data_IF_088711339475
#
_entry.id   IF_088711339475
#
_cell.length_a   1.000
_cell.length_b   1.000
_cell.length_c   1.000
_cell.angle_alpha   90.00
_cell.angle_beta   90.00
_cell.angle_gamma   90.00
#
_symmetry.space_group_name_H-M   'P 1'
#
loop_
_entity.id
_entity.type
_entity.pdbx_description
1 polymer ?
#
# COMPACT_ATOMS: atom_id res chain seq x y z
N UNK A 1 3.17 -2.49 5.58
CA UNK A 1 1.28 -2.78 5.77
C UNK A 1 0.84 -2.70 4.68
N UNK A 2 0.28 -1.82 3.52
CA UNK A 2 -0.13 -1.63 2.25
C UNK A 2 0.84 -2.83 1.73
N UNK A 3 1.57 -2.60 0.88
CA UNK A 3 2.49 -3.77 0.12
C UNK A 3 2.20 -5.39 0.39
N UNK A 4 1.66 -5.75 1.91
CA UNK A 4 1.45 -7.34 2.48
C UNK A 4 0.71 -7.26 1.62
N UNK A 5 -0.64 -6.38 1.74
CA UNK A 5 -2.35 -6.44 1.87
C UNK A 5 -2.37 -6.81 0.60
N UNK A 6 -1.61 -6.23 -0.45
CA UNK A 6 -1.63 -5.97 -1.73
C UNK A 6 -1.30 -7.34 -2.24
N UNK A 7 -0.25 -7.83 -1.93
CA UNK A 7 0.35 -9.21 -1.97
C UNK A 7 -0.46 -10.39 -1.45
N UNK A 8 -1.23 -9.81 -0.62
CA UNK A 8 -2.02 -11.23 0.26
C UNK A 8 -3.28 -11.29 -0.80
N UNK A 9 -3.72 -10.08 -1.40
CA UNK A 9 -5.25 -10.21 -2.52
C UNK A 9 -4.66 -10.68 -3.62
N UNK A 10 -3.74 -10.76 -4.26
CA UNK A 10 -2.93 -11.17 -5.48
C UNK A 10 -2.47 -12.61 -5.54
N UNK A 11 -2.35 -13.21 -4.11
CA UNK A 11 -2.09 -14.41 -3.50
C UNK A 11 -3.02 -15.32 -3.77
N UNK A 12 -4.06 -14.94 -2.88
CA UNK A 12 -5.27 -15.30 -2.55
C UNK A 12 -6.03 -15.43 -4.23
N UNK A 13 -6.06 -14.47 -4.85
CA UNK A 13 -7.26 -14.33 -6.46
C UNK A 13 -5.94 -15.56 -7.61
N UNK A 14 -4.48 -15.24 -7.37
CA UNK A 14 -4.41 -15.98 -8.51
C UNK A 14 -3.28 -17.43 -8.15
N UNK A 15 -3.55 -17.61 -6.51
CA UNK A 15 -2.85 -18.85 -6.29
C UNK A 15 -3.87 -20.01 -5.73
N UNK A 16 -5.16 -18.98 -5.49
CA UNK A 16 -6.49 -19.92 -5.05
C UNK A 16 -7.58 -20.55 -6.12
N UNK A 17 -6.68 -21.16 -7.57
CA UNK A 17 -7.31 -21.95 -8.30
C UNK A 17 -6.63 -23.16 -8.32
N UNK A 18 -7.29 -24.01 -7.00
CA UNK A 18 -7.57 -25.36 -6.27
C UNK A 18 -8.68 -25.55 -7.67
N UNK A 19 -8.52 -26.65 -8.44
CA UNK A 19 -10.07 -26.89 -9.32
C UNK A 19 -11.21 -27.29 -8.21
N UNK A 20 -10.96 -27.12 -7.11
CA UNK A 20 -12.13 -28.13 -6.46
C UNK A 20 -13.18 -26.86 -6.02
N UNK A 21 -13.02 -25.86 -5.42
CA UNK A 21 -13.47 -24.59 -4.86
C UNK A 21 -13.45 -23.30 -5.70
N UNK A 22 -14.37 -23.26 -6.54
CA UNK A 22 -14.56 -22.33 -7.12
C UNK A 22 -15.78 -21.44 -6.69
N UNK A 23 -14.77 -20.40 -5.97
CA UNK A 23 -15.04 -19.15 -4.96
C UNK A 23 -15.23 -17.98 -6.34
N UNK A 24 -16.26 -17.67 -6.80
CA UNK A 24 -16.82 -16.62 -7.77
C UNK A 24 -16.80 -15.47 -7.52
N UNK A 25 -15.39 -14.93 -6.58
CA UNK A 25 -15.30 -13.66 -6.00
C UNK A 25 -14.86 -13.16 -6.98
N UNK A 26 -15.61 -12.44 -7.87
CA UNK A 26 -15.19 -11.44 -9.07
C UNK A 26 -14.59 -9.80 -8.24
N UNK A 27 -13.37 -10.17 -8.24
CA UNK A 27 -12.00 -8.88 -7.59
C UNK A 27 -11.54 -7.65 -8.90
N UNK A 28 -12.66 -6.81 -8.56
CA UNK A 28 -12.22 -5.51 -9.50
C UNK A 28 -11.69 -3.98 -9.31
N UNK A 29 -11.41 -3.84 -8.19
CA UNK A 29 -10.49 -3.01 -7.52
C UNK A 29 -9.90 -2.86 -5.66
N UNK A 30 -8.88 -2.19 -5.54
CA UNK A 30 -8.52 -2.10 -4.28
C UNK A 30 -8.02 -1.18 -4.42
N UNK A 31 -9.11 0.17 -3.34
CA UNK A 31 -8.87 1.35 -2.84
C UNK A 31 -8.57 1.58 -1.51
N UNK A 32 -7.03 2.80 -1.61
CA UNK A 32 -6.45 2.65 0.03
C UNK A 32 -7.19 4.58 0.47
N UNK A 33 -8.11 4.46 1.39
CA UNK A 33 -8.64 5.83 1.73
C UNK A 33 -8.11 6.78 2.75
N UNK A 34 -6.53 7.19 2.25
CA UNK A 34 -5.86 8.34 3.05
C UNK A 34 -5.56 9.24 2.20
N UNK A 35 -6.15 9.60 1.24
CA UNK A 35 -6.13 11.52 0.53
C UNK A 35 -6.11 11.95 1.55
N UNK A 36 -6.87 12.16 3.04
CA UNK A 36 -7.30 13.09 3.73
C UNK A 36 -5.84 14.09 4.43
N UNK A 37 -6.25 15.25 4.09
CA UNK A 37 -4.88 16.01 4.63
C UNK A 37 -4.90 15.73 6.71
N UNK A 38 -3.56 15.93 7.30
CA UNK A 38 -3.71 15.89 8.14
C UNK A 38 -3.59 17.16 9.10
N UNK A 39 -4.32 17.10 10.42
CA UNK A 39 -4.25 17.91 11.39
C UNK A 39 -3.18 17.71 12.47
N UNK A 40 -2.97 19.45 12.87
CA UNK A 40 -1.83 19.70 14.08
C UNK A 40 -2.48 18.72 15.31
N UNK A 41 -2.16 18.55 16.62
CA UNK A 41 -0.64 17.74 16.62
C UNK A 41 0.37 16.92 16.01
N UNK A 42 -1.13 16.38 14.80
CA UNK A 42 -1.01 14.72 14.60
C UNK A 42 -0.59 14.53 12.78
N UNK A 43 0.12 15.07 12.63
CA UNK A 43 0.76 15.28 10.96
C UNK A 43 1.03 13.99 10.19
N UNK A 44 1.86 13.44 11.35
CA UNK A 44 2.44 11.63 10.89
C UNK A 44 1.53 10.51 11.14
N UNK A 45 0.97 10.96 11.88
CA UNK A 45 0.10 9.88 12.65
C UNK A 45 -1.34 9.45 12.38
N UNK A 46 -1.70 10.37 11.88
CA UNK A 46 -3.00 10.39 11.18
C UNK A 46 -2.92 9.26 9.93
N UNK A 47 -4.04 8.69 9.22
CA UNK A 47 -3.99 7.96 7.83
C UNK A 47 -4.12 8.58 6.18
N UNK A 48 -2.66 9.05 6.59
CA UNK A 48 -2.36 10.22 5.28
C UNK A 48 -1.46 10.05 4.29
N UNK A 49 -1.70 9.85 3.66
CA UNK A 49 0.01 9.97 2.39
C UNK A 49 0.66 11.21 2.18
N UNK A 50 0.39 12.16 3.32
CA UNK A 50 1.25 13.15 2.94
C UNK A 50 0.68 14.05 4.36
N UNK A 51 2.24 14.09 4.99
CA UNK A 51 2.44 14.99 6.26
C UNK A 51 2.21 16.67 5.90
N UNK A 52 1.12 16.84 6.40
CA UNK A 52 0.39 18.58 6.12
C UNK A 52 0.91 19.43 6.81
N UNK A 53 1.66 20.57 6.76
CA UNK A 53 2.27 21.45 8.14
C UNK A 53 1.55 22.70 7.50
N UNK A 54 1.18 23.37 8.10
CA UNK A 54 0.61 25.00 8.19
C UNK A 54 1.41 25.68 8.83
N UNK A 55 2.59 26.88 7.97
CA UNK A 55 3.80 27.28 8.67
C UNK A 55 2.85 28.82 8.56
N UNK A 56 2.46 28.80 10.30
CA UNK A 56 1.95 29.87 10.62
C UNK A 56 2.36 31.04 10.86
N UNK A 57 4.20 31.13 10.89
CA UNK A 57 4.75 31.79 11.39
C UNK A 57 5.62 32.73 10.35
N UNK A 58 5.27 32.83 9.36
CA UNK A 58 5.48 33.63 7.71
C UNK A 58 4.47 34.46 7.55
N UNK A 59 4.77 35.68 6.46
CA UNK A 59 4.20 36.55 5.65
C UNK A 59 4.45 36.17 4.22
N UNK A 60 3.43 35.62 3.65
CA UNK A 60 2.44 35.19 3.99
C UNK A 60 2.48 33.61 5.06
N UNK A 61 0.89 33.37 5.28
CA UNK A 61 1.22 32.15 5.88
C UNK A 61 1.47 30.90 4.49
N UNK A 62 1.61 29.64 4.85
CA UNK A 62 1.51 28.61 3.94
C UNK A 62 1.71 27.27 4.00
N UNK A 63 1.51 26.57 3.39
CA UNK A 63 1.49 25.22 3.84
C UNK A 63 2.76 24.51 2.98
N UNK A 64 2.88 23.19 3.67
CA UNK A 64 4.19 22.47 2.94
C UNK A 64 3.63 21.33 3.05
N UNK A 65 3.84 20.20 2.06
CA UNK A 65 3.55 18.65 2.17
C UNK A 65 4.94 18.06 2.54
N UNK A 66 4.87 16.99 3.33
CA UNK A 66 6.14 16.14 3.30
C UNK A 66 5.54 14.51 3.26
N UNK A 67 5.92 13.97 2.11
CA UNK A 67 5.53 12.52 1.87
C UNK A 67 5.91 11.68 2.95
N UNK A 68 5.21 10.90 2.78
CA UNK A 68 4.79 9.92 4.15
C UNK A 68 5.35 8.69 3.12
N UNK A 69 6.00 7.53 3.48
CA UNK A 69 6.33 6.24 3.31
C UNK A 69 5.50 5.70 2.17
N UNK A 70 4.30 5.62 3.01
CA UNK A 70 2.84 4.94 2.09
C UNK A 70 2.70 5.61 0.49
N UNK A 71 3.44 6.62 0.63
CA UNK A 71 2.96 7.77 -0.58
C UNK A 71 4.08 7.14 -1.59
N UNK A 72 5.25 7.14 -1.15
CA UNK A 72 6.64 6.20 -1.89
C UNK A 72 6.44 4.73 -2.44
N UNK A 73 5.84 4.04 -1.50
CA UNK A 73 5.19 2.88 -1.43
C UNK A 73 4.26 2.28 -3.03
N UNK A 74 3.70 3.63 -3.25
CA UNK A 74 2.43 3.52 -4.31
C UNK A 74 3.03 3.52 -5.57
N UNK A 75 4.03 4.75 -5.32
CA UNK A 75 4.71 4.99 -6.49
C UNK A 75 5.48 3.68 -6.95
N UNK A 76 6.50 2.83 -6.10
CA UNK A 76 7.03 1.45 -6.38
C UNK A 76 6.02 0.86 -6.88
N UNK A 77 4.98 0.68 -6.24
CA UNK A 77 3.98 -0.47 -6.85
C UNK A 77 3.67 -0.09 -8.36
N UNK A 78 3.54 1.53 -8.36
CA UNK A 78 3.51 1.63 -10.23
C UNK A 78 4.47 1.03 -10.81
N UNK A 79 5.38 0.93 -10.57
CA UNK A 79 6.27 -0.28 -11.58
C UNK A 79 6.19 -1.65 -12.10
N UNK A 80 5.33 -1.99 -11.34
CA UNK A 80 4.79 -3.39 -11.29
C UNK A 80 4.62 -3.29 -13.07
N UNK A 81 4.69 -4.33 -13.49
CA UNK A 81 4.66 -4.99 -14.92
C UNK A 81 3.28 -6.06 -14.69
N UNK A 82 2.72 -5.86 -15.94
CA UNK A 82 1.23 -6.76 -16.16
C UNK A 82 1.13 -8.66 -15.49
N UNK A 83 2.46 -8.88 -15.79
CA UNK A 83 3.16 -10.43 -16.07
C UNK A 83 3.45 -10.57 -14.05
N UNK A 84 2.79 -11.98 -14.15
CA UNK A 84 3.08 -12.28 -12.63
C UNK A 84 4.24 -13.23 -12.96
N UNK A 85 5.04 -13.88 -12.16
CA UNK A 85 6.21 -14.54 -11.91
C UNK A 85 5.99 -15.64 -10.93
N UNK A 86 6.37 -16.94 -10.89
CA UNK A 86 6.43 -17.65 -9.93
C UNK A 86 7.71 -17.95 -9.69
N UNK A 87 7.15 -17.28 -8.06
CA UNK A 87 8.65 -17.08 -6.68
C UNK A 87 7.94 -18.08 -5.55
N UNK A 88 9.40 -18.79 -5.20
CA UNK A 88 9.41 -19.21 -3.61
C UNK A 88 10.22 -18.47 -2.92
N UNK A 89 10.07 -18.05 -2.03
CA UNK A 89 10.80 -17.21 -0.79
C UNK A 89 11.15 -18.28 -0.03
N UNK A 90 12.65 -18.30 0.54
CA UNK A 90 13.07 -19.08 1.45
C UNK A 90 13.98 -18.39 2.37
N UNK A 91 13.60 -18.56 3.81
CA UNK A 91 14.65 -17.92 4.73
C UNK A 91 15.77 -19.15 5.42
N UNK A 92 16.78 -18.66 5.39
CA UNK A 92 17.63 -19.84 6.55
C UNK A 92 17.31 -21.23 6.11
N UNK A 93 17.32 -21.16 4.69
CA UNK A 93 16.53 -22.74 4.60
C UNK A 93 15.15 -23.15 4.59
N UNK A 94 14.09 -22.64 5.24
CA UNK A 94 13.00 -22.98 5.32
C UNK A 94 12.16 -21.85 4.21
N UNK A 95 11.32 -22.59 3.83
CA UNK A 95 9.91 -22.22 2.86
C UNK A 95 9.38 -20.91 3.22
N UNK A 96 9.40 -19.90 3.09
CA UNK A 96 8.61 -18.87 3.57
C UNK A 96 7.42 -18.95 2.69
N UNK A 97 6.04 -18.99 3.79
CA UNK A 97 4.70 -18.35 3.08
C UNK A 97 4.51 -17.04 3.15
N UNK A 98 4.11 -16.26 1.70
CA UNK A 98 4.40 -14.64 1.76
C UNK A 98 3.00 -15.21 1.82
N UNK A 99 2.92 -14.37 3.46
CA UNK A 99 1.29 -14.30 3.95
C UNK A 99 0.57 -12.49 3.48
#
# INVERSE_FOLDING_TARGET
>A
MVVKIVLSHIHFYFMGHQPLTKKDVKFGLLSSDNAFLSYFPNQFTQRTMLARFQVNNTLPKYVEFVKKPVYTVFGLLGKLCPLLLHVKVFQQGKKIQAT
#
